data_IF_957636854870
#
_entry.id   IF_957636854870
#
_cell.length_a   1.000
_cell.length_b   1.000
_cell.length_c   1.000
_cell.angle_alpha   90.00
_cell.angle_beta   90.00
_cell.angle_gamma   90.00
#
_symmetry.space_group_name_H-M   'P 1'
#
loop_
_entity.id
_entity.type
_entity.pdbx_description
1 polymer ?
#
# COMPACT_ATOMS: atom_id res chain seq x y z
N UNK A 1 -4.05 14.05 -4.51
CA UNK A 1 -5.33 15.56 -3.70
C UNK A 1 -5.05 15.07 -2.26
N UNK A 2 -4.46 13.84 -1.89
CA UNK A 2 -4.09 13.79 -0.50
C UNK A 2 -2.92 14.28 0.42
N UNK A 3 -1.84 14.91 -1.16
CA UNK A 3 -0.88 15.30 -0.22
C UNK A 3 -1.56 17.05 -0.16
N UNK A 4 -1.73 17.29 -0.78
CA UNK A 4 -2.16 19.06 -1.21
C UNK A 4 -3.66 19.70 -1.42
N UNK A 5 -3.95 18.53 -0.54
CA UNK A 5 -5.88 19.53 -0.09
C UNK A 5 -5.60 20.65 0.92
N UNK A 6 -4.15 21.24 1.50
CA UNK A 6 -4.02 22.20 2.35
C UNK A 6 -4.33 23.46 1.67
N UNK A 7 -3.58 23.10 0.13
CA UNK A 7 -2.99 24.17 -0.15
C UNK A 7 -3.98 24.55 -1.52
N UNK A 8 -4.73 23.76 -1.96
CA UNK A 8 -5.81 23.49 -3.20
C UNK A 8 -6.64 23.01 -2.37
N UNK A 9 -8.18 23.38 -2.71
CA UNK A 9 -9.53 22.66 -2.47
C UNK A 9 -9.64 21.47 -3.00
N UNK A 10 -10.34 20.58 -2.14
CA UNK A 10 -10.32 19.13 -3.34
C UNK A 10 -11.58 19.25 -4.30
N UNK A 11 -12.60 19.79 -3.97
CA UNK A 11 -12.92 20.32 -5.55
C UNK A 11 -13.03 21.16 -6.78
N UNK A 12 -12.11 21.79 -6.76
CA UNK A 12 -11.44 22.39 -7.80
C UNK A 12 -10.02 21.41 -8.13
N UNK A 13 -9.75 20.55 -7.46
CA UNK A 13 -8.42 19.83 -7.63
C UNK A 13 -9.42 18.07 -8.39
N UNK A 14 -10.68 18.39 -7.52
CA UNK A 14 -11.77 17.20 -8.63
C UNK A 14 -12.00 17.41 -10.27
N UNK A 15 -12.44 18.57 -9.99
CA UNK A 15 -12.58 19.11 -11.31
C UNK A 15 -11.26 19.24 -12.29
N UNK A 16 -10.32 19.09 -11.99
CA UNK A 16 -9.02 19.15 -12.90
C UNK A 16 -8.65 17.90 -13.25
N UNK A 17 -8.59 17.23 -12.55
CA UNK A 17 -8.36 15.94 -12.30
C UNK A 17 -9.53 15.22 -13.16
N UNK A 18 -10.83 15.68 -13.27
CA UNK A 18 -11.88 15.20 -14.10
C UNK A 18 -12.40 13.68 -13.14
N UNK A 19 -12.20 13.96 -11.35
CA UNK A 19 -12.54 13.14 -11.20
C UNK A 19 -13.90 13.10 -9.71
N UNK A 20 -14.45 12.49 -9.37
CA UNK A 20 -16.03 12.59 -8.50
C UNK A 20 -14.97 13.23 -6.76
N UNK A 21 -16.09 14.10 -6.79
CA UNK A 21 -15.60 14.32 -5.14
C UNK A 21 -15.92 13.21 -4.19
N UNK A 22 -16.86 12.57 -4.45
CA UNK A 22 -17.67 10.97 -3.69
C UNK A 22 -16.46 10.23 -4.07
N UNK A 23 -16.07 9.85 -5.40
CA UNK A 23 -15.24 8.68 -5.94
C UNK A 23 -13.53 9.00 -5.02
N UNK A 24 -13.46 10.17 -4.72
CA UNK A 24 -12.37 11.15 -3.85
C UNK A 24 -12.44 10.38 -2.34
N UNK A 25 -13.44 10.42 -1.32
CA UNK A 25 -13.57 10.17 -0.56
C UNK A 25 -13.47 9.18 -0.52
N UNK A 26 -14.65 8.12 -1.23
CA UNK A 26 -14.65 6.60 -0.92
C UNK A 26 -13.62 6.01 -1.40
N UNK A 27 -12.49 6.43 -2.37
CA UNK A 27 -11.19 5.95 -2.29
C UNK A 27 -10.30 6.14 -0.95
N UNK A 28 -10.33 7.61 -0.55
CA UNK A 28 -9.38 7.69 0.79
C UNK A 28 -9.84 7.09 2.01
N UNK A 29 -11.23 6.38 1.79
CA UNK A 29 -11.67 6.22 2.93
C UNK A 29 -11.80 4.71 2.97
N UNK A 30 -11.15 3.86 2.02
CA UNK A 30 -11.68 2.34 1.41
C UNK A 30 -10.76 1.62 2.06
N UNK A 31 -11.24 0.75 2.79
CA UNK A 31 -10.29 -0.38 4.29
C UNK A 31 -10.12 -1.54 3.04
N UNK A 32 -8.59 -1.59 2.92
CA UNK A 32 -7.73 -2.45 2.57
C UNK A 32 -8.82 -3.61 2.29
N UNK A 33 -8.94 -4.58 0.76
CA UNK A 33 -9.44 -5.85 0.79
C UNK A 33 -8.97 -6.70 1.31
N UNK A 34 -9.37 -8.13 1.48
CA UNK A 34 -8.87 -9.32 2.25
C UNK A 34 -7.31 -9.88 1.76
N UNK A 35 -6.96 -9.64 -0.35
CA UNK A 35 -6.10 -9.65 -0.54
C UNK A 35 -4.98 -8.34 -0.13
N UNK A 36 -5.21 -7.66 0.14
CA UNK A 36 -4.20 -6.65 0.36
C UNK A 36 -3.80 -6.69 1.97
N UNK A 37 -4.68 -7.43 2.93
CA UNK A 37 -4.45 -7.98 4.33
C UNK A 37 -3.56 -8.92 4.00
N UNK A 38 -3.87 -10.11 3.26
CA UNK A 38 -2.78 -10.96 3.16
C UNK A 38 -1.50 -10.23 2.51
N UNK A 39 -1.36 -9.21 1.55
CA UNK A 39 -0.27 -8.82 1.08
C UNK A 39 0.75 -7.89 2.13
N UNK A 40 -0.24 -7.84 3.10
CA UNK A 40 0.62 -6.88 3.64
C UNK A 40 1.61 -7.65 4.77
N UNK A 41 0.86 -9.06 5.14
CA UNK A 41 1.22 -10.08 6.05
C UNK A 41 2.12 -10.32 5.25
N UNK A 42 2.23 -10.82 4.20
CA UNK A 42 3.39 -11.63 3.68
C UNK A 42 4.22 -10.53 3.64
N UNK A 43 4.74 -9.42 3.17
CA UNK A 43 5.24 -8.58 3.37
C UNK A 43 6.21 -8.40 4.75
N UNK A 44 5.29 -8.27 5.81
CA UNK A 44 5.91 -8.24 6.90
C UNK A 44 6.56 -9.32 6.82
N UNK A 45 6.15 -10.73 6.86
CA UNK A 45 7.31 -11.69 7.01
C UNK A 45 8.65 -11.77 6.10
N UNK A 46 8.39 -11.75 4.87
CA UNK A 46 9.37 -11.15 3.77
C UNK A 46 10.59 -10.29 4.60
N UNK A 47 10.13 -8.89 5.25
CA UNK A 47 11.28 -8.61 5.79
C UNK A 47 11.98 -8.78 7.34
N UNK A 48 10.78 -9.53 8.12
CA UNK A 48 11.93 -10.81 8.98
C UNK A 48 12.72 -11.40 8.61
N UNK A 49 12.43 -11.98 8.01
CA UNK A 49 13.37 -13.27 6.92
C UNK A 49 14.50 -12.08 6.28
N UNK A 50 14.47 -11.43 5.82
CA UNK A 50 15.20 -10.81 5.01
C UNK A 50 16.19 -10.11 6.33
N UNK A 51 15.86 -9.39 7.35
CA UNK A 51 16.22 -8.54 7.57
C UNK A 51 17.27 -9.69 9.36
N UNK A 52 16.58 -10.79 9.78
CA UNK A 52 17.03 -12.10 10.16
C UNK A 52 18.23 -12.77 9.40
N UNK A 53 18.09 -12.65 8.12
CA UNK A 53 19.35 -13.38 7.04
C UNK A 53 20.22 -12.48 7.11
N UNK A 54 20.41 -11.23 7.86
CA UNK A 54 21.63 -10.05 7.86
C UNK A 54 21.51 -9.46 6.06
N UNK A 55 19.76 -9.58 5.75
CA UNK A 55 20.20 -8.77 4.66
C UNK A 55 20.52 -10.14 3.24
N UNK A 56 21.25 -10.76 3.72
CA UNK A 56 21.80 -11.94 2.31
C UNK A 56 20.86 -13.09 2.04
N UNK A 57 19.63 -12.85 2.28
CA UNK A 57 18.76 -14.09 1.36
C UNK A 57 18.03 -12.60 0.58
N UNK A 58 18.29 -13.45 -0.69
CA UNK A 58 17.63 -12.76 -1.48
C UNK A 58 16.32 -13.46 -2.11
N UNK A 59 15.31 -13.57 -3.08
CA UNK A 59 14.06 -13.51 -3.53
C UNK A 59 13.79 -15.11 -3.11
N UNK A 60 14.59 -15.99 -3.65
CA UNK A 60 14.58 -17.21 -3.77
C UNK A 60 14.65 -18.43 -2.47
N UNK A 61 15.69 -17.23 -1.74
CA UNK A 61 16.16 -18.08 0.05
C UNK A 61 14.61 -17.87 0.47
N UNK A 62 14.04 -16.36 0.42
CA UNK A 62 13.14 -15.71 1.28
C UNK A 62 11.44 -16.57 1.08
N UNK A 63 12.03 -16.88 -0.29
CA UNK A 63 10.28 -17.76 -0.29
C UNK A 63 10.89 -18.96 -0.50
N UNK A 64 11.68 -19.87 0.09
CA UNK A 64 12.06 -21.14 0.43
C UNK A 64 11.39 -20.85 2.30
N UNK A 65 11.80 -20.07 2.80
CA UNK A 65 11.61 -19.79 4.04
C UNK A 65 9.90 -19.66 4.38
N UNK A 66 9.45 -18.43 3.02
CA UNK A 66 7.94 -18.90 3.62
C UNK A 66 7.19 -19.77 3.43
N UNK A 67 7.77 -21.13 2.89
CA UNK A 67 7.14 -22.01 2.24
C UNK A 67 6.90 -23.26 3.05
N UNK A 68 8.12 -22.63 4.21
CA UNK A 68 8.38 -23.95 4.93
C UNK A 68 7.31 -24.43 6.17
#
# INVERSE_FOLDING_TARGET
MKKHHSIFAIEKMCKVLKVSKSGYYHWLNRKPSPRQVDEQQALKLIKEIHQESKRRYGSPKITYELKK
#
